data_IF_768226845138
#
_entry.id   IF_768226845138
#
_cell.length_a   1.000
_cell.length_b   1.000
_cell.length_c   1.000
_cell.angle_alpha   90.00
_cell.angle_beta   90.00
_cell.angle_gamma   90.00
#
_symmetry.space_group_name_H-M   'P 1'
#
loop_
_entity.id
_entity.type
_entity.pdbx_description
1 polymer ?
#
# COMPACT_ATOMS: atom_id res chain seq x y z
N UNK A 1 -10.49 -7.44 7.39
CA UNK A 1 -9.34 -7.05 6.76
C UNK A 1 -9.58 -5.97 5.50
N UNK A 2 -9.35 -5.04 5.58
CA UNK A 2 -9.47 -4.22 4.30
C UNK A 2 -7.95 -3.57 3.62
N UNK A 3 -7.62 -3.33 2.15
CA UNK A 3 -6.71 -2.45 1.95
C UNK A 3 -7.28 -1.29 1.21
N UNK A 4 -6.35 -0.24 0.98
CA UNK A 4 -7.35 1.06 0.41
C UNK A 4 -6.35 1.62 -0.49
N UNK A 5 -6.21 1.36 -1.31
CA UNK A 5 -5.03 2.74 -2.20
C UNK A 5 -5.64 3.38 -2.63
N UNK A 6 -4.78 4.71 -2.56
CA UNK A 6 -5.00 6.01 -3.57
C UNK A 6 -4.64 6.52 -3.89
N UNK A 7 -5.12 7.01 -5.00
CA UNK A 7 -3.96 7.62 -6.07
C UNK A 7 -4.47 9.45 -6.08
N UNK A 8 -3.78 9.85 -5.49
CA UNK A 8 -3.44 11.28 -5.79
C UNK A 8 -4.91 11.78 -4.80
N UNK A 9 -6.12 12.42 -5.67
CA UNK A 9 -7.33 12.46 -5.07
C UNK A 9 -8.45 11.37 -5.23
N UNK A 10 -8.43 10.35 -5.84
CA UNK A 10 -8.98 9.21 -6.37
C UNK A 10 -8.75 8.35 -4.77
N UNK A 11 -9.30 7.23 -4.20
CA UNK A 11 -9.65 6.40 -3.99
C UNK A 11 -9.98 4.75 -4.45
N UNK A 12 -9.49 3.75 -3.67
CA UNK A 12 -9.26 2.44 -4.29
C UNK A 12 -9.91 1.35 -3.72
N UNK A 13 -10.43 0.45 -3.08
CA UNK A 13 -10.69 -0.17 -2.42
C UNK A 13 -10.74 -1.68 -3.25
N UNK A 14 -9.50 -2.54 -2.44
CA UNK A 14 -9.42 -3.60 -2.93
C UNK A 14 -9.35 -4.69 -1.79
N UNK A 15 -10.26 -5.79 -1.94
CA UNK A 15 -10.31 -6.45 -1.12
C UNK A 15 -10.43 -6.35 0.33
N UNK A 16 -11.57 -7.29 0.79
CA UNK A 16 -12.54 -6.99 1.94
C UNK A 16 -12.84 -8.85 2.27
N UNK A 17 -12.41 -9.55 2.79
CA UNK A 17 -12.69 -10.51 3.55
C UNK A 17 -12.25 -11.61 4.27
N UNK A 18 -12.48 -12.59 4.48
CA UNK A 18 -11.61 -14.13 5.39
C UNK A 18 -10.64 -14.54 4.62
N UNK A 19 -10.43 -14.21 3.16
CA UNK A 19 -9.75 -15.13 2.20
C UNK A 19 -7.85 -14.10 2.14
N UNK A 20 -8.25 -12.97 2.92
CA UNK A 20 -6.66 -11.85 2.95
C UNK A 20 -5.61 -13.22 3.89
N UNK A 21 -4.78 -13.33 3.25
CA UNK A 21 -3.79 -13.90 3.77
C UNK A 21 -2.66 -13.54 3.12
N UNK A 22 -0.93 -14.44 3.61
CA UNK A 22 0.28 -13.50 2.78
C UNK A 22 0.30 -13.39 1.72
N UNK A 23 -0.51 -14.74 0.99
CA UNK A 23 -0.30 -15.42 -0.38
C UNK A 23 -1.20 -13.94 -1.79
N UNK A 24 -1.86 -14.15 -1.11
CA UNK A 24 -3.24 -12.98 -1.96
C UNK A 24 -2.78 -11.51 -1.41
N UNK A 25 -1.98 -11.13 -0.48
CA UNK A 25 -1.47 -9.73 -0.40
C UNK A 25 0.02 -9.76 -1.08
N UNK A 26 0.57 -10.72 -1.29
CA UNK A 26 1.65 -10.78 -2.17
C UNK A 26 1.20 -10.62 -3.46
N UNK A 27 -0.14 -11.36 -4.05
CA UNK A 27 -0.71 -11.22 -5.49
C UNK A 27 -1.36 -9.72 -5.59
N UNK A 28 -1.70 -9.56 -4.51
CA UNK A 28 -2.45 -8.09 -4.85
C UNK A 28 -1.40 -6.73 -5.05
N UNK A 29 -0.08 -7.07 -4.67
CA UNK A 29 0.89 -6.22 -4.16
C UNK A 29 2.31 -5.85 -5.94
N UNK A 30 1.55 -7.54 -6.01
CA UNK A 30 2.27 -7.48 -7.69
C UNK A 30 1.59 -7.24 -8.86
N UNK A 31 0.04 -7.29 -9.07
CA UNK A 31 -0.69 -6.51 -9.59
C UNK A 31 -0.81 -5.16 -9.59
N UNK A 32 -0.57 -4.78 -8.12
CA UNK A 32 -0.59 -3.19 -8.08
C UNK A 32 1.16 -2.81 -8.73
N UNK A 33 1.63 -3.46 -8.41
CA UNK A 33 3.41 -2.78 -8.82
C UNK A 33 3.40 -2.65 -10.52
N UNK A 34 2.23 -4.08 -11.02
CA UNK A 34 2.32 -4.17 -12.51
C UNK A 34 2.19 -2.73 -12.99
N UNK A 35 1.01 -2.34 -12.28
CA UNK A 35 -0.44 -1.01 -12.91
C UNK A 35 0.30 -0.01 -12.58
N UNK A 36 1.37 0.23 -11.73
CA UNK A 36 2.04 1.06 -11.25
C UNK A 36 3.49 1.20 -12.76
N UNK A 37 3.79 0.79 -12.98
CA UNK A 37 5.19 0.64 -13.41
C UNK A 37 4.31 1.13 -15.17
N UNK A 38 3.65 0.89 -15.33
CA UNK A 38 2.82 1.03 -16.58
C UNK A 38 2.43 2.13 -16.60
N UNK A 39 2.32 3.23 -15.64
CA UNK A 39 2.30 4.11 -15.93
C UNK A 39 3.20 5.22 -15.41
N UNK A 40 3.99 5.13 -15.00
CA UNK A 40 5.08 5.55 -14.22
C UNK A 40 6.84 4.23 -13.86
N UNK A 41 8.11 5.28 -14.87
CA UNK A 41 8.71 4.40 -14.71
C UNK A 41 9.61 4.17 -13.59
N UNK A 42 9.50 5.42 -12.37
CA UNK A 42 9.49 5.06 -10.94
C UNK A 42 8.87 6.04 -10.15
N UNK A 43 7.85 5.12 -9.83
CA UNK A 43 6.72 5.15 -9.44
C UNK A 43 7.21 5.22 -7.49
N UNK A 44 6.49 5.88 -6.32
CA UNK A 44 6.82 6.05 -5.54
C UNK A 44 5.61 6.31 -4.58
N UNK A 45 5.54 4.82 -3.23
CA UNK A 45 4.19 4.39 -2.55
C UNK A 45 4.63 4.76 -1.54
N UNK A 46 3.60 4.99 -0.71
CA UNK A 46 3.72 5.15 0.61
C UNK A 46 2.36 3.56 1.21
N UNK A 47 2.90 3.12 2.55
CA UNK A 47 2.30 2.19 2.96
C UNK A 47 1.94 2.37 4.43
N UNK A 48 1.05 2.19 5.32
CA UNK A 48 0.30 2.35 6.28
C UNK A 48 -0.25 1.14 6.71
N UNK A 49 -0.95 1.23 7.86
CA UNK A 49 -1.21 0.01 8.97
C UNK A 49 -2.31 0.53 9.52
N UNK A 50 -3.12 0.08 9.89
CA UNK A 50 -3.58 0.31 11.73
C UNK A 50 -3.09 -1.05 12.91
N UNK A 51 -4.35 -0.68 14.04
CA UNK A 51 -3.84 -1.74 15.22
C UNK A 51 -4.62 -3.26 14.67
N UNK A 52 -5.08 -3.49 13.69
CA UNK A 52 -5.68 -4.57 13.54
C UNK A 52 -4.78 -5.40 13.06
N UNK A 53 -4.83 -6.99 13.52
CA UNK A 53 -4.16 -8.23 13.60
C UNK A 53 -3.75 -8.07 12.72
N UNK A 54 -2.26 -8.78 12.21
CA UNK A 54 -2.17 -8.75 11.01
C UNK A 54 -1.67 -7.36 9.91
N UNK A 55 -2.37 -6.42 10.48
CA UNK A 55 -2.48 -5.32 9.35
C UNK A 55 -0.47 -5.00 9.02
N UNK A 56 0.11 -4.59 10.30
CA UNK A 56 1.87 -4.30 10.10
C UNK A 56 2.47 -5.48 9.53
N UNK A 57 2.22 -7.11 9.48
CA UNK A 57 2.62 -7.85 8.99
C UNK A 57 2.41 -7.99 7.30
N UNK A 58 1.05 -7.91 6.90
CA UNK A 58 0.74 -7.48 5.55
C UNK A 58 0.96 -5.99 5.12
N UNK A 59 1.36 -5.33 5.61
CA UNK A 59 2.23 -3.87 5.10
C UNK A 59 3.22 -4.53 5.26
N UNK A 60 4.14 -4.81 5.58
CA UNK A 60 5.55 -5.24 5.49
C UNK A 60 5.43 -6.44 3.94
N UNK A 61 4.73 -7.07 3.93
CA UNK A 61 5.05 -8.07 2.71
C UNK A 61 4.34 -7.17 1.69
N UNK A 62 3.73 -6.24 1.67
CA UNK A 62 3.32 -5.51 0.63
C UNK A 62 4.53 -4.48 0.17
N UNK A 63 4.98 -4.06 1.14
CA UNK A 63 6.07 -3.07 0.52
C UNK A 63 7.32 -3.77 0.08
N UNK A 64 7.83 -5.14 0.65
CA UNK A 64 8.54 -6.16 0.17
C UNK A 64 8.49 -6.32 -1.37
N UNK A 65 7.34 -6.91 -1.55
CA UNK A 65 6.97 -6.63 -2.89
C UNK A 65 7.00 -5.53 -3.99
N UNK A 66 6.74 -4.60 -3.74
CA UNK A 66 7.12 -3.45 -3.86
C UNK A 66 8.81 -3.01 -4.26
N UNK A 67 9.39 -2.81 -3.54
CA UNK A 67 10.50 -3.24 -3.34
C UNK A 67 11.56 -3.89 -4.20
N UNK A 68 10.85 -5.51 -4.20
CA UNK A 68 11.50 -6.11 -5.78
C UNK A 68 10.80 -5.51 -6.62
N UNK A 69 10.00 -5.12 -7.12
CA UNK A 69 10.12 -4.77 -8.06
C UNK A 69 10.22 -3.62 -8.56
N UNK A 70 11.19 -2.55 -7.90
CA UNK A 70 11.64 -1.43 -7.92
C UNK A 70 11.23 -0.39 -7.93
N UNK A 71 10.29 -0.68 -6.94
CA UNK A 71 9.13 0.73 -6.15
C UNK A 71 9.47 1.16 -5.10
N UNK A 72 9.81 2.68 -5.09
CA UNK A 72 10.64 3.42 -3.88
C UNK A 72 9.34 3.15 -2.98
N UNK A 73 9.56 3.06 -1.45
CA UNK A 73 8.27 2.84 -0.57
C UNK A 73 8.97 3.07 0.63
N UNK A 74 7.91 3.97 1.03
CA UNK A 74 7.81 4.58 2.56
C UNK A 74 6.80 3.91 3.36
N UNK A 75 7.01 2.87 3.88
CA UNK A 75 6.53 2.24 4.46
C UNK A 75 6.51 3.15 6.23
N UNK A 76 5.59 3.30 6.88
CA UNK A 76 5.12 3.66 8.45
C UNK A 76 5.65 2.45 9.12
N UNK A 77 6.69 3.21 10.07
CA UNK A 77 7.00 2.60 11.26
C UNK A 77 5.96 2.32 12.62
N UNK A 78 5.27 2.85 12.13
CA UNK A 78 4.05 2.91 13.78
C UNK A 78 2.46 2.91 12.83
N UNK A 79 1.62 2.69 13.57
CA UNK A 79 0.77 2.63 13.46
C UNK A 79 0.00 3.64 13.02
N UNK A 80 -0.82 3.98 12.06
CA UNK A 80 -0.75 5.66 11.51
C UNK A 80 -2.60 5.34 11.06
N UNK A 81 -3.40 6.72 10.99
CA UNK A 81 -4.66 6.77 10.68
C UNK A 81 -4.41 6.93 9.39
N UNK A 82 -5.64 6.75 8.72
CA UNK A 82 -5.67 6.98 7.23
C UNK A 82 -5.78 8.55 6.44
N UNK A 83 -5.83 9.27 7.33
CA UNK A 83 -5.37 10.82 6.96
C UNK A 83 -4.44 11.27 6.90
N UNK A 84 -3.35 10.71 7.55
CA UNK A 84 -2.55 11.09 7.98
C UNK A 84 -1.79 10.20 6.62
N UNK A 85 -1.98 8.92 6.29
CA UNK A 85 -1.25 8.35 5.32
C UNK A 85 -1.86 9.28 4.04
N UNK A 86 -2.42 9.92 3.64
CA UNK A 86 -3.30 10.75 2.79
C UNK A 86 -2.66 11.84 2.42
N UNK A 87 -2.22 12.85 4.05
CA UNK A 87 -1.62 13.51 3.84
C UNK A 87 -0.07 13.52 3.45
N UNK A 88 0.78 12.29 4.01
CA UNK A 88 2.25 12.66 3.55
C UNK A 88 2.23 11.74 1.82
N UNK A 89 0.92 11.01 1.39
CA UNK A 89 1.29 11.09 -0.21
C UNK A 89 1.26 12.28 -0.98
N UNK A 90 0.47 12.68 -0.34
CA UNK A 90 0.37 14.15 -1.05
C UNK A 90 1.72 15.17 -0.68
N UNK A 91 1.94 15.28 0.79
CA UNK A 91 3.28 16.34 1.07
C UNK A 91 4.57 15.57 0.27
N UNK A 92 4.66 14.32 0.10
CA UNK A 92 6.16 13.56 -0.15
C UNK A 92 6.23 13.49 -2.04
N UNK A 93 4.68 13.96 -2.29
CA UNK A 93 4.73 13.60 -3.74
C UNK A 93 4.54 12.35 -4.68
N UNK A 94 3.68 11.37 -3.67
CA UNK A 94 3.99 10.15 -3.59
C UNK A 94 2.72 9.52 -4.89
N UNK A 95 2.78 8.66 -5.67
CA UNK A 95 1.99 8.36 -6.92
C UNK A 95 1.35 7.70 -5.80
N UNK A 96 0.98 7.20 -5.33
CA UNK A 96 -0.42 6.47 -4.59
C UNK A 96 0.29 6.17 -3.07
N UNK A 97 -0.57 6.12 -2.12
CA UNK A 97 -0.68 5.56 -0.97
C UNK A 97 -1.62 4.35 -0.60
N UNK A 98 -1.18 2.84 0.08
CA UNK A 98 -1.96 1.66 0.52
C UNK A 98 -1.75 1.63 2.03
N UNK A 99 -3.24 1.90 2.50
CA UNK A 99 -3.72 2.00 3.76
C UNK A 99 -4.22 0.15 4.38
N UNK A 100 -3.32 -0.10 4.96
CA UNK A 100 -3.88 -2.13 5.33
C UNK A 100 -4.45 -1.46 6.35
N UNK A 101 -5.65 -2.32 6.51
CA UNK A 101 -6.73 -1.96 7.62
C UNK A 101 -7.63 -3.12 7.98
#
# INVERSE_FOLDING_TARGET
MKMKIFFGTDGWRALNGSQINEVSVAVIAQAFSDYLLGKNRTPVVAVGYDSRENSELFANIFAQVLSGNMIKVYLSDSIIPTPVLSYKVLESGCDAGVMIT
#
